data_IF_066021718550
#
_entry.id   IF_066021718550
#
_cell.length_a   1.000
_cell.length_b   1.000
_cell.length_c   1.000
_cell.angle_alpha   90.00
_cell.angle_beta   90.00
_cell.angle_gamma   90.00
#
_symmetry.space_group_name_H-M   'P 1'
#
loop_
_entity.id
_entity.type
_entity.pdbx_description
1 polymer ?
#
# COMPACT_ATOMS: atom_id res chain seq x y z
N UNK A 1 12.81 7.67 14.70
CA UNK A 1 11.98 7.01 13.65
C UNK A 1 12.45 5.54 14.06
N UNK A 2 11.11 4.60 14.55
CA UNK A 2 10.83 3.17 15.14
C UNK A 2 10.91 2.40 13.67
N UNK A 3 11.26 1.14 13.52
CA UNK A 3 11.19 0.21 13.12
C UNK A 3 9.98 0.30 11.98
N UNK A 4 8.91 0.46 12.61
CA UNK A 4 7.54 0.72 11.55
C UNK A 4 7.20 1.59 11.13
N UNK A 5 7.86 2.72 11.35
CA UNK A 5 7.66 4.05 10.89
C UNK A 5 8.75 3.91 9.40
N UNK A 6 9.81 3.40 9.80
CA UNK A 6 10.76 3.29 8.55
C UNK A 6 10.17 2.38 7.41
N UNK A 7 9.17 1.44 7.95
CA UNK A 7 8.78 0.36 6.61
C UNK A 7 7.23 1.19 6.04
N UNK A 8 6.73 2.34 6.62
CA UNK A 8 5.84 2.80 6.28
C UNK A 8 5.91 3.71 4.96
N UNK A 9 7.65 4.67 5.70
CA UNK A 9 7.98 5.35 4.71
C UNK A 9 9.03 4.70 3.40
N UNK A 10 9.18 3.56 3.18
CA UNK A 10 9.33 2.56 2.26
C UNK A 10 8.40 2.35 1.33
N UNK A 11 7.48 1.90 2.12
CA UNK A 11 6.17 1.31 1.68
C UNK A 11 4.89 2.87 0.66
N UNK A 12 5.63 3.50 1.22
CA UNK A 12 5.13 5.31 0.41
C UNK A 12 5.30 5.27 -0.96
N UNK A 13 7.18 5.07 -1.16
CA UNK A 13 7.43 5.30 -2.30
C UNK A 13 7.59 3.96 -3.36
N UNK A 14 6.69 3.22 -2.79
CA UNK A 14 6.19 1.59 -4.39
C UNK A 14 5.45 2.57 -5.01
N UNK A 15 6.21 2.13 -6.12
CA UNK A 15 4.83 1.99 -6.82
C UNK A 15 3.64 1.42 -6.39
N UNK A 16 2.28 2.00 -6.73
CA UNK A 16 0.74 1.72 -6.58
C UNK A 16 0.90 0.56 -6.66
N UNK A 17 0.76 -0.22 -7.62
CA UNK A 17 0.53 -1.81 -8.13
C UNK A 17 1.56 -2.49 -6.57
N UNK A 18 3.10 -2.21 -6.63
CA UNK A 18 3.13 -2.81 -5.45
C UNK A 18 2.79 -2.50 -4.33
N UNK A 19 2.60 -1.26 -3.88
CA UNK A 19 1.75 -1.25 -2.64
C UNK A 19 0.16 -2.24 -2.73
N UNK A 20 -0.58 -2.16 -3.54
CA UNK A 20 -1.38 -3.39 -3.39
C UNK A 20 -1.25 -4.07 -3.47
N UNK A 21 -0.35 -4.86 -4.15
CA UNK A 21 0.36 -6.20 -3.64
C UNK A 21 0.82 -6.50 -2.56
N UNK A 22 1.61 -5.72 -1.69
CA UNK A 22 2.16 -5.82 -0.45
C UNK A 22 0.51 -5.54 0.40
N UNK A 23 -0.10 -4.76 0.56
CA UNK A 23 -1.38 -4.63 1.39
C UNK A 23 -2.22 -5.94 1.05
N UNK A 24 -2.45 -6.84 -0.04
CA UNK A 24 -3.08 -7.77 -0.15
C UNK A 24 -2.10 -9.27 0.74
N UNK A 25 -1.13 -8.98 0.86
CA UNK A 25 0.06 -10.09 0.49
C UNK A 25 -0.25 -9.93 2.57
N UNK A 26 -0.15 -8.51 3.24
CA UNK A 26 -0.07 -8.42 4.61
C UNK A 26 -1.51 -9.18 4.94
N UNK A 27 -2.70 -8.51 4.21
CA UNK A 27 -3.87 -9.27 4.66
C UNK A 27 -4.09 -10.69 4.94
N UNK A 28 -3.88 -11.04 3.60
CA UNK A 28 -3.65 -13.01 3.32
C UNK A 28 -2.58 -13.52 4.77
N UNK A 29 -1.70 -12.83 4.96
CA UNK A 29 -1.26 -13.49 6.39
C UNK A 29 -1.07 -13.29 7.40
N UNK A 30 -1.17 -14.91 7.96
CA UNK A 30 -1.74 -14.81 9.21
C UNK A 30 -1.53 -14.27 10.54
N UNK A 31 -0.55 -14.03 10.30
CA UNK A 31 0.85 -13.20 11.68
C UNK A 31 -0.07 -11.86 11.56
N UNK A 32 0.55 -11.03 10.11
CA UNK A 32 0.66 -10.03 9.78
C UNK A 32 -1.11 -9.16 9.85
N UNK A 33 -2.04 -10.00 9.36
CA UNK A 33 -3.77 -9.49 8.97
C UNK A 33 -3.86 -9.19 10.85
N UNK A 34 -2.90 -9.63 12.26
CA UNK A 34 -3.67 -9.57 12.92
C UNK A 34 -3.13 -8.06 13.65
N UNK A 35 -2.31 -7.53 12.92
CA UNK A 35 -1.95 -6.33 13.01
C UNK A 35 -2.90 -5.11 12.38
N UNK A 36 -4.10 -4.87 13.12
CA UNK A 36 -4.82 -3.56 12.54
C UNK A 36 -4.51 -2.34 12.32
N UNK A 37 -3.50 -1.44 13.54
CA UNK A 37 -3.03 -0.37 13.31
C UNK A 37 -1.77 -0.55 12.00
N UNK A 38 -1.24 -1.06 11.95
CA UNK A 38 -0.46 -1.32 10.44
C UNK A 38 -1.15 -1.37 9.71
N UNK A 39 -1.94 -2.40 9.25
CA UNK A 39 -3.02 -2.14 7.96
C UNK A 39 -3.72 -1.06 8.18
N UNK A 40 -4.06 -0.45 8.79
CA UNK A 40 -4.89 0.96 8.72
C UNK A 40 -3.89 2.00 8.13
N UNK A 41 -2.29 2.06 8.55
CA UNK A 41 -1.43 3.17 8.44
C UNK A 41 -1.36 2.65 6.93
N UNK A 42 -1.31 1.33 6.25
CA UNK A 42 -0.84 1.10 5.00
C UNK A 42 -2.03 1.31 3.89
N UNK A 43 -3.02 0.78 4.76
CA UNK A 43 -4.19 1.61 3.81
C UNK A 43 -4.38 3.07 3.73
N UNK A 44 -4.08 4.36 4.67
CA UNK A 44 -4.04 4.80 4.69
C UNK A 44 -3.02 5.99 3.55
N UNK A 45 -1.69 5.36 3.71
CA UNK A 45 -0.76 6.11 2.87
C UNK A 45 -0.91 5.24 1.41
N UNK A 46 -1.88 4.30 0.92
CA UNK A 46 -1.88 3.38 -0.29
C UNK A 46 -3.25 4.79 -0.54
N UNK A 47 -3.97 5.25 0.23
CA UNK A 47 -4.93 6.26 -0.53
C UNK A 47 -4.83 7.65 -1.10
N UNK A 48 -3.65 8.02 0.16
CA UNK A 48 -2.63 9.34 -0.10
C UNK A 48 -2.14 9.28 -1.50
N UNK A 49 -1.01 7.70 -2.13
CA UNK A 49 -0.49 8.17 -2.79
C UNK A 49 -1.56 8.18 -4.10
N UNK A 50 -2.67 7.36 -4.20
CA UNK A 50 -3.61 7.36 -5.11
C UNK A 50 -4.05 8.58 -5.44
N UNK A 51 -4.02 9.26 -4.40
CA UNK A 51 -4.96 10.55 -4.47
C UNK A 51 -4.11 11.58 -5.13
N UNK A 52 -2.32 11.63 -4.95
CA UNK A 52 -1.52 12.19 -5.21
C UNK A 52 -0.95 11.80 -6.58
N UNK A 53 -1.01 10.67 -7.22
CA UNK A 53 -0.92 9.62 -8.22
C UNK A 53 -1.44 10.69 -9.88
N UNK A 54 -0.12 10.98 -11.03
CA UNK A 54 -0.74 11.14 -12.03
C UNK A 54 -1.84 10.55 -12.44
N UNK A 55 -2.19 11.08 -13.78
CA UNK A 55 -3.69 9.76 -14.48
C UNK A 55 -2.99 8.75 -15.15
N UNK A 56 -1.66 8.59 -15.68
CA UNK A 56 -0.90 7.67 -16.22
C UNK A 56 -0.87 6.49 -15.52
N UNK A 57 -0.49 7.47 -13.75
CA UNK A 57 -0.02 6.29 -12.51
C UNK A 57 -1.45 5.21 -12.08
N UNK A 58 -2.41 6.16 -12.11
CA UNK A 58 -3.73 5.73 -11.98
C UNK A 58 -4.15 4.76 -13.00
N UNK A 59 -4.10 5.38 -14.41
CA UNK A 59 -4.27 4.27 -15.56
C UNK A 59 -3.83 2.53 -15.26
N UNK A 60 -2.35 2.69 -15.15
CA UNK A 60 -1.43 1.51 -15.15
C UNK A 60 -1.76 1.17 -13.53
N UNK A 61 -2.66 1.43 -12.69
CA UNK A 61 -3.34 1.00 -11.20
C UNK A 61 -4.44 0.25 -11.84
N UNK A 62 -5.30 0.96 -12.15
CA UNK A 62 -6.80 0.86 -12.69
C UNK A 62 -6.96 -0.61 -13.30
N UNK A 63 -5.63 -0.78 -14.86
CA UNK A 63 -5.74 -1.59 -15.29
C UNK A 63 -5.19 -3.01 -14.45
N UNK A 64 -4.02 -2.81 -13.53
CA UNK A 64 -4.09 -3.67 -12.81
C UNK A 64 -4.77 -4.54 -12.13
N UNK A 65 -5.78 -3.56 -11.71
CA UNK A 65 -6.80 -4.10 -11.01
C UNK A 65 -7.68 -4.37 -11.23
N UNK A 66 -8.10 -4.06 -12.69
CA UNK A 66 -9.06 -5.01 -13.73
C UNK A 66 -8.26 -6.36 -14.16
N UNK A 67 -7.49 -6.37 -13.94
CA UNK A 67 -7.03 -8.17 -14.11
C UNK A 67 -7.42 -9.17 -13.04
#
# INVERSE_FOLDING_TARGET
>A
MSSMEKRLEAFRQLPLRAQLSLLNSTRSNSILSQNREYIESLERIHQECLNSATPEQKAAYDRFVST
#
